data_IF_005962458467
#
_entry.id   IF_005962458467
#
_cell.length_a   1.000
_cell.length_b   1.000
_cell.length_c   1.000
_cell.angle_alpha   90.00
_cell.angle_beta   90.00
_cell.angle_gamma   90.00
#
_symmetry.space_group_name_H-M   'P 1'
#
loop_
_entity.id
_entity.type
_entity.pdbx_description
1 polymer ?
#
# COMPACT_ATOMS: atom_id res chain seq x y z
N UNK A 1 -10.33 3.95 -4.86
CA UNK A 1 -10.19 2.49 -5.49
C UNK A 1 -8.64 1.77 -5.26
N UNK A 2 -8.38 1.92 -3.84
CA UNK A 2 -7.02 1.16 -3.71
C UNK A 2 -8.26 -0.34 -3.43
N UNK A 3 -8.98 -0.73 -2.65
CA UNK A 3 -9.41 -1.94 -2.01
C UNK A 3 -10.02 -2.75 -3.38
N UNK A 4 -10.75 -1.84 -4.34
CA UNK A 4 -11.07 -2.77 -5.36
C UNK A 4 -9.67 -3.53 -6.10
N UNK A 5 -8.77 -2.76 -6.79
CA UNK A 5 -7.27 -3.25 -6.93
C UNK A 5 -7.05 -4.68 -6.41
N UNK A 6 -7.00 -4.95 -5.07
CA UNK A 6 -6.65 -5.75 -4.39
C UNK A 6 -7.62 -6.90 -4.06
N UNK A 7 -8.97 -6.83 -4.48
CA UNK A 7 -9.99 -7.70 -4.71
C UNK A 7 -9.53 -8.17 -5.51
N UNK A 8 -9.69 -7.71 -7.09
CA UNK A 8 -9.14 -8.03 -8.25
C UNK A 8 -7.97 -8.80 -8.37
N UNK A 9 -6.40 -8.25 -8.06
CA UNK A 9 -5.46 -8.80 -7.72
C UNK A 9 -5.48 -10.34 -6.90
N UNK A 10 -5.91 -10.37 -5.98
CA UNK A 10 -6.12 -11.82 -5.35
C UNK A 10 -7.16 -12.81 -6.18
N UNK A 11 -8.42 -11.86 -6.44
CA UNK A 11 -9.24 -13.12 -7.68
C UNK A 11 -8.41 -13.64 -8.63
N UNK A 12 -7.30 -12.80 -9.70
CA UNK A 12 -6.52 -13.29 -10.60
C UNK A 12 -5.45 -13.79 -10.36
N UNK A 13 -4.93 -13.64 -9.42
CA UNK A 13 -3.67 -14.93 -8.50
C UNK A 13 -4.01 -15.95 -8.37
N UNK A 14 -5.65 -15.93 -8.25
CA UNK A 14 -5.85 -17.81 -6.95
C UNK A 14 -6.07 -17.16 -5.58
N UNK A 15 -5.43 -15.79 -4.92
CA UNK A 15 -5.62 -15.87 -3.49
C UNK A 15 -6.91 -15.80 -2.88
N UNK A 16 -6.78 -16.35 -1.73
CA UNK A 16 -7.93 -16.55 -0.72
C UNK A 16 -8.28 -14.37 0.10
N UNK A 17 -9.40 -14.03 -0.30
CA UNK A 17 -9.19 -13.10 0.45
C UNK A 17 -10.03 -12.84 1.84
N UNK A 18 -9.76 -12.61 2.62
CA UNK A 18 -10.02 -12.76 3.99
C UNK A 18 -11.22 -11.68 4.69
N UNK A 19 -12.17 -11.64 5.41
CA UNK A 19 -13.51 -10.64 5.82
C UNK A 19 -12.72 -10.28 7.24
N UNK A 20 -12.08 -10.04 8.10
CA UNK A 20 -12.10 -10.15 9.03
C UNK A 20 -13.00 -8.89 9.98
N UNK A 21 -13.89 -8.09 8.93
CA UNK A 21 -15.26 -7.49 9.78
C UNK A 21 -15.82 -7.79 10.72
N UNK A 22 -15.79 -9.48 10.81
CA UNK A 22 -17.01 -10.70 11.60
C UNK A 22 -16.87 -10.35 12.40
N UNK A 23 -15.32 -10.25 13.11
CA UNK A 23 -14.79 -9.60 14.57
C UNK A 23 -15.42 -8.72 15.42
N UNK A 24 -15.42 -8.09 16.31
CA UNK A 24 -15.59 -7.27 16.88
C UNK A 24 -14.42 -6.64 17.18
N UNK A 25 -13.57 -7.51 18.09
CA UNK A 25 -12.28 -7.04 18.50
C UNK A 25 -10.84 -7.14 17.96
N UNK A 26 -10.32 -6.50 18.02
CA UNK A 26 -8.47 -6.57 17.84
C UNK A 26 -7.93 -7.86 18.07
N UNK A 27 -7.64 -8.73 18.82
CA UNK A 27 -7.30 -9.81 19.49
C UNK A 27 -8.26 -11.04 18.82
N UNK A 28 -9.45 -10.66 18.55
CA UNK A 28 -10.14 -12.09 18.01
C UNK A 28 -9.97 -11.70 16.48
N UNK A 29 -9.82 -10.98 15.74
CA UNK A 29 -9.38 -11.32 14.53
C UNK A 29 -7.96 -10.84 14.18
N UNK A 30 -6.54 -11.27 14.91
CA UNK A 30 -5.52 -11.39 14.83
C UNK A 30 -5.40 -12.44 15.10
N UNK A 31 -6.12 -13.47 16.39
CA UNK A 31 -6.42 -15.13 16.06
C UNK A 31 -6.96 -15.81 15.02
N UNK A 32 -7.77 -15.31 14.12
CA UNK A 32 -8.68 -15.88 13.50
C UNK A 32 -7.90 -15.61 12.21
N UNK A 33 -7.22 -14.39 11.99
CA UNK A 33 -6.14 -14.35 10.84
C UNK A 33 -5.05 -15.49 11.19
N UNK A 34 -4.33 -15.64 12.09
CA UNK A 34 -3.17 -16.62 12.73
C UNK A 34 -3.65 -18.23 12.36
N UNK A 35 -4.50 -18.25 12.82
CA UNK A 35 -5.43 -19.79 12.19
C UNK A 35 -5.28 -20.21 11.00
N UNK A 36 -5.99 -18.91 9.95
CA UNK A 36 -5.89 -19.33 8.80
C UNK A 36 -4.59 -19.33 7.93
N UNK A 37 -3.18 -18.82 9.11
CA UNK A 37 -1.93 -18.61 7.95
C UNK A 37 -1.73 -17.11 7.21
N UNK A 38 -2.83 -16.15 7.17
CA UNK A 38 -2.78 -15.58 7.16
C UNK A 38 -0.99 -14.95 6.26
N UNK A 39 -0.82 -14.46 5.25
CA UNK A 39 0.81 -14.01 4.68
C UNK A 39 0.76 -12.66 4.71
N UNK A 40 0.13 -11.73 4.06
CA UNK A 40 -0.23 -10.69 3.34
C UNK A 40 -1.49 -9.82 4.51
N UNK A 41 -1.44 -9.10 5.14
CA UNK A 41 -2.18 -8.04 5.68
C UNK A 41 -1.82 -6.43 4.81
N UNK A 42 -2.71 -5.49 4.88
CA UNK A 42 -3.05 -4.46 4.69
C UNK A 42 -3.72 -3.61 5.56
N UNK A 43 -3.21 -2.26 6.07
CA UNK A 43 -4.04 -1.50 7.22
C UNK A 43 -2.82 0.14 7.49
N UNK A 44 -3.85 0.48 8.12
CA UNK A 44 -3.15 2.01 8.62
C UNK A 44 -2.22 2.11 9.67
N UNK A 45 -1.15 3.11 9.42
CA UNK A 45 -0.36 3.02 10.50
C UNK A 45 -0.74 2.95 11.88
N UNK A 46 -1.99 3.78 12.28
CA UNK A 46 -2.76 3.51 13.26
C UNK A 46 -2.84 2.37 13.99
N UNK A 47 -3.94 1.33 13.05
CA UNK A 47 -3.96 0.16 12.85
C UNK A 47 -2.89 -0.38 13.48
N UNK A 48 -1.57 -0.42 13.00
CA UNK A 48 -0.74 -1.10 12.85
C UNK A 48 0.23 -0.77 14.36
N UNK A 49 0.24 -0.31 14.50
CA UNK A 49 0.62 0.17 15.98
C UNK A 49 -0.05 -0.58 17.21
N UNK A 50 -1.59 -0.82 16.91
CA UNK A 50 -2.61 -1.28 17.83
C UNK A 50 -2.19 -2.92 18.04
N UNK A 51 -2.22 -3.66 16.55
CA UNK A 51 -1.49 -5.02 16.11
C UNK A 51 0.00 -5.04 17.11
N UNK A 52 0.35 -4.28 17.06
CA UNK A 52 2.12 -4.32 17.40
C UNK A 52 1.58 -4.38 19.36
N UNK A 53 0.81 -4.15 19.81
CA UNK A 53 0.59 -3.62 21.41
C UNK A 53 -0.39 -4.94 21.07
N UNK A 54 -0.83 -5.84 20.41
CA UNK A 54 -1.29 -7.15 20.94
C UNK A 54 -0.33 -8.24 21.06
N UNK A 55 -0.54 -8.99 22.42
CA UNK A 55 0.06 -10.04 22.41
C UNK A 55 0.60 -11.19 21.57
N UNK A 56 -1.03 -11.34 20.52
CA UNK A 56 -0.61 -12.33 19.31
C UNK A 56 -0.07 -11.79 18.12
N UNK A 57 1.13 -10.12 18.23
CA UNK A 57 0.81 -9.98 17.01
C UNK A 57 2.18 -11.00 16.31
N UNK A 58 3.11 -11.92 17.15
CA UNK A 58 3.95 -12.41 16.71
C UNK A 58 3.28 -13.89 16.06
N UNK A 59 2.32 -14.18 16.13
CA UNK A 59 1.60 -15.48 15.43
C UNK A 59 1.55 -15.00 14.34
N UNK A 60 1.31 -14.28 13.69
CA UNK A 60 1.23 -13.97 11.97
C UNK A 60 2.24 -14.05 11.33
N UNK A 61 2.42 -15.49 10.45
CA UNK A 61 3.80 -15.25 9.57
C UNK A 61 3.53 -14.80 8.16
N UNK A 62 3.57 -13.19 8.66
CA UNK A 62 3.61 -12.47 7.38
C UNK A 62 4.95 -12.20 6.74
N UNK A 63 4.60 -11.98 5.39
CA UNK A 63 5.59 -12.26 4.30
C UNK A 63 5.70 -10.93 3.70
N UNK A 64 4.06 -10.04 3.66
CA UNK A 64 4.10 -9.04 2.96
C UNK A 64 3.14 -7.99 3.98
N UNK A 65 3.75 -7.04 4.41
CA UNK A 65 2.62 -5.85 5.31
C UNK A 65 3.27 -5.04 4.60
N UNK A 66 1.82 -4.30 4.24
CA UNK A 66 1.10 -2.89 3.21
C UNK A 66 0.56 -2.16 4.63
N UNK A 67 1.56 -0.96 4.65
CA UNK A 67 0.92 0.41 5.09
C UNK A 67 -0.13 1.80 3.85
N UNK A 68 -0.95 2.14 4.64
CA UNK A 68 -1.44 3.08 3.82
C UNK A 68 -2.53 3.77 4.48
N UNK A 69 -3.51 5.10 3.76
CA UNK A 69 -3.91 6.11 4.22
C UNK A 69 -3.77 6.88 5.02
N UNK A 70 -2.31 6.67 5.70
CA UNK A 70 -1.79 7.89 6.79
C UNK A 70 -0.54 7.81 6.46
N UNK A 71 0.56 8.52 7.09
CA UNK A 71 1.69 8.93 7.07
C UNK A 71 2.90 7.92 8.02
N UNK A 72 3.45 7.03 7.48
CA UNK A 72 3.98 5.86 9.02
C UNK A 72 5.53 6.94 8.69
N UNK A 73 5.78 6.78 11.11
CA UNK A 73 6.88 7.18 11.24
C UNK A 73 7.85 6.05 11.46
N UNK A 74 8.89 6.20 11.63
CA UNK A 74 10.40 5.44 11.64
C UNK A 74 9.63 4.40 12.71
N UNK A 75 9.37 4.98 13.66
CA UNK A 75 9.31 3.92 14.30
C UNK A 75 7.87 2.80 14.59
N UNK A 76 7.01 2.92 14.14
CA UNK A 76 6.66 1.69 13.16
C UNK A 76 6.97 0.84 12.39
N UNK A 77 7.55 1.53 11.44
CA UNK A 77 8.56 1.05 10.57
C UNK A 77 9.81 -0.21 11.25
N UNK A 78 10.51 0.32 12.35
CA UNK A 78 11.40 -0.51 12.70
C UNK A 78 10.89 -1.60 13.75
N UNK A 79 9.32 -1.19 14.05
CA UNK A 79 9.31 -1.80 15.39
C UNK A 79 8.26 -3.22 14.31
N UNK A 80 7.71 -3.17 12.89
CA UNK A 80 6.98 -3.98 12.20
C UNK A 80 8.53 -4.72 11.66
N UNK A 81 8.95 -4.40 10.85
CA UNK A 81 10.62 -5.13 10.74
C UNK A 81 10.86 -5.92 11.92
N UNK A 82 11.21 -5.64 12.85
CA UNK A 82 11.56 -6.41 14.25
C UNK A 82 10.62 -7.62 14.79
N UNK A 83 9.39 -7.13 14.48
CA UNK A 83 8.18 -8.24 14.83
C UNK A 83 8.47 -9.25 13.26
N UNK A 84 8.42 -8.68 12.61
CA UNK A 84 8.07 -9.37 10.94
C UNK A 84 9.11 -9.57 10.06
N UNK A 85 10.86 -10.26 10.57
CA UNK A 85 11.51 -9.94 10.18
C UNK A 85 11.54 -10.94 8.38
N UNK A 86 10.57 -11.68 8.25
CA UNK A 86 10.43 -12.09 6.73
C UNK A 86 9.35 -11.64 6.20
N UNK A 87 9.08 -10.44 6.81
CA UNK A 87 8.04 -9.65 6.02
C UNK A 87 8.08 -8.05 4.83
N UNK A 88 8.37 -8.24 3.47
CA UNK A 88 8.40 -7.38 3.00
C UNK A 88 7.16 -6.09 3.65
N UNK A 89 7.87 -5.03 4.08
CA UNK A 89 7.19 -3.65 4.00
C UNK A 89 7.09 -2.47 3.64
N UNK A 90 5.32 -2.54 2.68
CA UNK A 90 5.55 -1.93 1.58
C UNK A 90 4.50 -0.40 2.10
N UNK A 91 4.54 1.13 2.22
CA UNK A 91 3.84 2.01 2.10
C UNK A 91 3.53 2.30 0.78
N UNK A 92 2.30 2.67 1.07
CA UNK A 92 1.22 3.03 -0.44
C UNK A 92 1.37 4.63 -0.02
N UNK A 93 1.60 5.22 -0.94
CA UNK A 93 1.02 6.68 -1.02
C UNK A 93 0.14 6.78 -2.58
N UNK A 94 -1.48 7.45 -1.42
CA UNK A 94 -2.49 7.57 -2.54
C UNK A 94 -3.53 8.66 -2.40
N UNK A 95 -3.96 9.23 -3.76
CA UNK A 95 -4.73 10.19 -3.18
C UNK A 95 -6.30 9.60 -3.29
N UNK A 96 -7.44 10.11 -3.13
CA UNK A 96 -8.70 9.93 -3.78
C UNK A 96 -8.65 9.84 -5.10
N UNK A 97 -8.36 11.40 -5.36
CA UNK A 97 -8.18 11.91 -6.73
C UNK A 97 -7.23 11.24 -8.07
N UNK A 98 -6.17 10.47 -7.71
CA UNK A 98 -5.42 10.44 -8.33
C UNK A 98 -5.20 8.36 -8.46
N UNK A 99 -6.19 7.98 -7.10
CA UNK A 99 -5.88 6.44 -6.81
C UNK A 99 -4.20 6.42 -6.51
N UNK A 100 -3.67 5.24 -5.79
CA UNK A 100 -2.65 5.02 -6.08
C UNK A 100 -1.73 5.59 -6.06
N UNK A 101 -0.83 6.65 -6.39
CA UNK A 101 0.09 7.20 -6.46
C UNK A 101 1.74 6.55 -6.70
N UNK A 102 2.05 5.61 -5.50
CA UNK A 102 3.73 5.08 -5.37
C UNK A 102 3.87 4.33 -4.27
N UNK A 103 4.68 3.58 -4.22
CA UNK A 103 4.77 2.38 -3.50
C UNK A 103 6.69 2.78 -2.90
N UNK A 104 6.52 2.90 -1.79
CA UNK A 104 7.85 2.86 -1.09
C UNK A 104 8.06 1.77 0.22
N UNK A 105 9.34 0.86 0.16
CA UNK A 105 9.73 -0.36 0.43
C UNK A 105 10.90 -0.66 0.95
N UNK A 106 11.99 0.41 1.34
CA UNK A 106 13.13 0.98 1.26
C UNK A 106 13.13 1.04 3.21
N UNK A 107 12.21 0.62 4.06
CA UNK A 107 12.35 0.91 5.40
C UNK A 107 12.37 2.18 5.92
N UNK A 108 12.63 3.36 5.23
CA UNK A 108 12.63 4.34 5.46
C UNK A 108 11.47 5.57 5.78
N UNK A 109 11.31 6.10 6.53
CA UNK A 109 9.87 7.21 6.63
C UNK A 109 10.13 8.12 5.62
N UNK A 110 8.91 8.40 4.99
CA UNK A 110 8.65 9.07 3.70
C UNK A 110 8.78 8.53 2.31
N UNK A 111 9.64 9.21 1.29
CA UNK A 111 9.45 8.34 0.20
C UNK A 111 11.18 8.99 -0.18
N UNK A 112 11.95 8.41 -0.89
CA UNK A 112 13.38 8.63 -1.51
C UNK A 112 12.82 10.02 -2.23
N UNK A 113 14.05 11.43 -2.01
CA UNK A 113 14.13 12.25 -2.72
C UNK A 113 14.38 12.37 -4.17
N UNK A 114 14.90 10.80 -4.20
CA UNK A 114 14.91 10.42 -6.25
C UNK A 114 13.44 10.81 -6.84
N UNK A 115 12.48 10.26 -5.90
CA UNK A 115 10.94 9.89 -6.71
C UNK A 115 10.42 11.73 -7.08
N UNK A 116 11.18 12.86 -6.46
CA UNK A 116 11.07 13.82 -6.86
C UNK A 116 11.15 14.59 -8.35
N UNK A 117 12.08 14.03 -8.85
CA UNK A 117 13.23 13.74 -10.12
C UNK A 117 12.29 12.66 -11.01
N UNK A 118 12.61 11.33 -10.08
CA UNK A 118 12.30 10.20 -11.33
C UNK A 118 11.24 9.37 -10.70
N UNK A 119 9.97 9.38 -10.70
CA UNK A 119 8.99 8.69 -10.05
C UNK A 119 8.48 7.22 -10.37
N UNK A 120 8.19 6.53 -9.97
CA UNK A 120 7.93 5.44 -10.11
C UNK A 120 6.16 5.55 -11.17
N UNK A 121 6.11 5.16 -12.28
CA UNK A 121 4.86 4.58 -13.22
C UNK A 121 4.64 6.05 -13.58
N UNK A 122 5.26 6.76 -13.81
CA UNK A 122 5.61 7.99 -14.39
C UNK A 122 4.32 9.65 -13.91
N UNK A 123 4.01 9.02 -12.16
CA UNK A 123 3.65 10.47 -11.58
C UNK A 123 4.40 10.93 -11.10
N UNK A 124 4.45 12.28 -11.67
CA UNK A 124 5.20 13.60 -11.09
C UNK A 124 4.42 14.03 -9.92
N UNK A 125 5.79 14.52 -9.13
CA UNK A 125 5.48 14.67 -7.52
C UNK A 125 6.33 15.91 -7.37
N UNK A 126 6.14 17.23 -6.62
CA UNK A 126 6.82 18.28 -6.13
C UNK A 126 6.33 18.69 -4.99
N UNK A 127 6.70 19.38 -4.25
CA UNK A 127 6.60 19.49 -2.76
C UNK A 127 6.76 20.99 -2.66
N UNK A 128 5.46 21.52 -2.29
CA UNK A 128 5.43 23.19 -2.25
C UNK A 128 5.02 23.43 -0.73
N UNK A 129 5.67 24.64 0.10
CA UNK A 129 5.37 24.95 1.22
C UNK A 129 5.04 23.69 2.32
N UNK A 130 5.95 22.12 1.99
CA UNK A 130 5.38 21.26 3.14
C UNK A 130 4.74 20.56 2.70
N UNK A 131 3.63 20.72 1.37
CA UNK A 131 2.72 19.79 1.08
C UNK A 131 3.42 18.72 -0.37
N UNK A 132 3.11 17.96 -0.22
CA UNK A 132 3.32 16.74 -1.53
C UNK A 132 1.85 17.16 -2.47
N UNK A 133 2.47 17.32 -3.75
CA UNK A 133 1.71 17.84 -4.79
C UNK A 133 1.92 16.23 -5.80
N UNK A 134 0.72 15.22 -6.07
CA UNK A 134 0.70 14.59 -6.65
C UNK A 134 0.23 14.50 -8.21
N UNK A 135 0.72 14.64 -9.42
CA UNK A 135 0.05 14.66 -10.73
C UNK A 135 -0.03 13.84 -11.33
N UNK A 136 -1.13 13.48 -11.91
CA UNK A 136 -1.18 12.17 -12.28
C UNK A 136 -0.60 12.13 -13.91
N UNK A 137 -0.73 10.80 -14.45
CA UNK A 137 0.27 10.72 -15.46
C UNK A 137 -0.78 11.57 -16.92
N UNK A 138 0.35 12.16 -17.65
CA UNK A 138 -0.81 12.64 -18.75
C UNK A 138 -1.42 11.52 -19.82
N UNK A 139 -2.57 12.00 -19.80
CA UNK A 139 -2.71 10.95 -20.90
C UNK A 139 -1.90 11.46 -21.79
N UNK A 140 -1.36 10.76 -22.45
CA UNK A 140 -1.58 10.92 -24.24
C UNK A 140 -2.61 10.32 -25.02
N UNK A 141 -3.69 12.08 -25.11
CA UNK A 141 -4.62 12.20 -25.82
C UNK A 141 -4.13 11.43 -27.51
N UNK A 142 -4.11 10.11 -27.94
CA UNK A 142 -4.27 9.54 -28.89
C UNK A 142 -4.36 10.63 -30.72
N UNK A 143 -3.26 11.32 -30.81
CA UNK A 143 -3.72 11.66 -31.96
C UNK A 143 -4.07 10.60 -33.05
N UNK A 144 -5.30 11.26 -33.79
CA UNK A 144 -5.95 10.32 -34.34
C UNK A 144 -5.73 10.93 -36.21
N UNK A 145 -4.32 10.25 -36.16
CA UNK A 145 -3.70 10.17 -37.91
C UNK A 145 -5.28 9.94 -38.86
N UNK A 146 -6.05 11.01 -38.95
CA UNK A 146 -6.65 10.91 -40.59
C UNK A 146 -5.96 10.03 -41.61
N UNK A 147 -6.18 9.02 -41.68
CA UNK A 147 -5.68 7.94 -43.27
C UNK A 147 -6.33 8.89 -43.81
N UNK A 148 -6.28 9.89 -44.96
CA UNK A 148 -6.79 10.29 -46.45
C UNK A 148 -6.99 9.00 -47.10
N UNK A 149 -7.50 8.70 -47.54
CA UNK A 149 -7.60 8.34 -48.69
C UNK A 149 -8.21 8.75 -50.14
N UNK A 150 -6.91 8.82 -51.11
CA UNK A 150 -7.15 9.50 -52.31
C UNK A 150 -7.87 8.82 -52.93
N UNK A 151 -9.25 9.23 -53.84
CA UNK A 151 -9.53 8.78 -55.16
C UNK A 151 -9.23 9.84 -56.01
#
# INVERSE_FOLDING_TARGET
MAGLQVVLQALAGGDHLLDATAHASLPDRLHWLAERSVEALSATPTVWRQVLQSPDRATLPLTQITLGGEIADQRVLDALARTYPAARITHIFASTETGAAFAVNDGRAGFPVAYLADSPKGVRLDVRDGVLHVHAPRRLRSRRRRVRQHR
#
